data_IF_622067852888
#
_entry.id   IF_622067852888
#
_cell.length_a   1.000
_cell.length_b   1.000
_cell.length_c   1.000
_cell.angle_alpha   90.00
_cell.angle_beta   90.00
_cell.angle_gamma   90.00
#
_symmetry.space_group_name_H-M   'P 1'
#
loop_
_entity.id
_entity.type
_entity.pdbx_description
1 polymer ?
#
# COMPACT_ATOMS: atom_id res chain seq x y z
N UNK A 1 1.00 -18.93 47.48
CA UNK A 1 -0.16 -18.71 46.71
C UNK A 1 0.24 -18.67 45.64
N UNK A 2 0.11 -19.43 44.38
CA UNK A 2 1.16 -19.46 42.90
C UNK A 2 0.22 -18.72 42.01
N UNK A 3 0.82 -17.63 41.30
CA UNK A 3 -0.10 -17.02 40.05
C UNK A 3 0.42 -18.11 39.03
N UNK A 4 -0.07 -18.65 37.77
CA UNK A 4 -0.38 -18.97 36.96
C UNK A 4 0.88 -17.79 36.05
N UNK A 5 1.62 -18.13 35.70
CA UNK A 5 2.77 -17.98 34.16
C UNK A 5 2.35 -17.87 33.07
N UNK A 6 2.35 -16.83 32.33
CA UNK A 6 1.54 -16.43 31.04
C UNK A 6 2.75 -17.01 30.17
N UNK A 7 2.72 -17.59 29.19
CA UNK A 7 3.22 -18.23 28.44
C UNK A 7 3.56 -17.33 26.85
N UNK A 8 4.22 -16.38 27.45
CA UNK A 8 4.95 -15.83 25.85
C UNK A 8 4.91 -17.21 24.78
N UNK A 9 4.00 -16.83 24.02
CA UNK A 9 4.39 -17.11 22.09
C UNK A 9 5.24 -16.60 21.68
N UNK A 10 6.47 -16.81 21.82
CA UNK A 10 7.39 -16.45 21.10
C UNK A 10 7.89 -16.45 19.51
N UNK A 11 7.95 -15.80 18.97
CA UNK A 11 8.49 -16.21 17.09
C UNK A 11 8.27 -16.99 16.47
N UNK A 12 7.03 -17.61 15.63
CA UNK A 12 6.51 -18.37 14.65
C UNK A 12 8.23 -18.42 13.77
N UNK A 13 9.03 -18.93 14.16
CA UNK A 13 9.64 -19.76 13.21
C UNK A 13 9.17 -20.18 11.89
N UNK A 14 9.14 -19.40 10.58
CA UNK A 14 8.35 -20.11 9.41
C UNK A 14 9.95 -20.60 8.68
N UNK A 15 9.74 -21.91 9.19
CA UNK A 15 11.07 -22.97 8.52
C UNK A 15 10.27 -23.72 7.22
N UNK A 16 10.25 -23.65 6.13
CA UNK A 16 10.61 -24.62 4.90
C UNK A 16 9.09 -26.01 5.25
N UNK A 17 8.56 -25.81 5.03
CA UNK A 17 7.37 -26.97 4.52
C UNK A 17 7.48 -27.35 2.78
N UNK A 18 7.87 -27.64 1.94
CA UNK A 18 7.72 -28.15 0.62
C UNK A 18 7.34 -29.39 0.41
N UNK A 19 6.44 -29.45 0.38
CA UNK A 19 5.32 -30.80 0.41
C UNK A 19 4.88 -30.38 -1.28
N UNK A 20 5.70 -31.26 -2.08
CA UNK A 20 4.82 -31.85 -3.87
C UNK A 20 4.01 -32.17 -3.59
N UNK A 21 3.15 -31.82 -4.18
CA UNK A 21 1.75 -32.48 -4.58
C UNK A 21 1.54 -32.26 -6.56
N UNK A 22 1.84 -33.21 -6.87
CA UNK A 22 1.54 -32.82 -8.24
C UNK A 22 0.07 -33.94 -7.95
N UNK A 23 -1.22 -32.88 -8.36
CA UNK A 23 -2.57 -33.51 -8.74
C UNK A 23 -3.06 -32.83 -10.07
N UNK A 24 -3.30 -33.26 -10.93
CA UNK A 24 -3.89 -33.24 -12.52
C UNK A 24 -5.46 -32.59 -12.11
N UNK A 25 -5.94 -31.40 -12.01
CA UNK A 25 -7.41 -31.20 -12.20
C UNK A 25 -7.57 -31.17 -13.95
N UNK A 26 -8.52 -32.25 -14.10
CA UNK A 26 -8.89 -32.23 -15.59
C UNK A 26 -10.16 -30.75 -15.37
N UNK A 27 -9.99 -29.59 -16.56
CA UNK A 27 -10.66 -28.95 -16.96
C UNK A 27 -11.86 -29.41 -17.87
N UNK A 28 -12.95 -28.97 -17.44
CA UNK A 28 -13.72 -29.77 -17.78
C UNK A 28 -14.44 -28.16 -18.57
N UNK A 29 -14.51 -28.32 -19.99
CA UNK A 29 -15.12 -27.14 -20.70
C UNK A 29 -17.04 -27.26 -20.63
N UNK A 30 -17.09 -26.03 -19.98
CA UNK A 30 -18.50 -25.50 -20.21
C UNK A 30 -18.38 -24.33 -20.72
N UNK A 31 -18.38 -23.87 -21.81
CA UNK A 31 -19.09 -22.34 -22.36
C UNK A 31 -20.17 -22.18 -21.74
N UNK A 32 -20.07 -21.05 -21.44
CA UNK A 32 -21.58 -20.27 -21.37
C UNK A 32 -22.49 -19.36 -22.21
N UNK A 33 -23.37 -18.83 -22.74
CA UNK A 33 -24.22 -18.64 -23.77
C UNK A 33 -23.60 -17.12 -23.31
N UNK A 34 -23.63 -16.41 -24.66
CA UNK A 34 -23.25 -15.05 -25.08
C UNK A 34 -24.66 -14.21 -24.12
N UNK A 35 -23.73 -13.55 -23.14
CA UNK A 35 -24.29 -12.16 -22.70
C UNK A 35 -23.32 -10.86 -22.84
N UNK A 36 -22.98 -10.22 -23.62
CA UNK A 36 -22.09 -9.18 -23.65
C UNK A 36 -21.33 -9.01 -22.76
N UNK A 37 -20.78 -9.53 -21.89
CA UNK A 37 -20.17 -9.12 -20.99
C UNK A 37 -19.03 -7.64 -21.55
N UNK A 38 -19.30 -6.35 -21.07
CA UNK A 38 -18.65 -5.43 -21.14
C UNK A 38 -17.64 -5.86 -20.45
N UNK A 39 -16.28 -6.18 -20.87
CA UNK A 39 -15.13 -6.25 -20.29
C UNK A 39 -14.17 -5.12 -19.66
N UNK A 40 -14.96 -5.47 -17.91
CA UNK A 40 -14.64 -4.41 -16.83
C UNK A 40 -13.10 -4.67 -16.70
N UNK A 41 -11.96 -3.58 -16.56
CA UNK A 41 -10.53 -3.69 -16.31
C UNK A 41 -10.75 -4.41 -14.70
N UNK A 42 -10.00 -5.06 -14.81
CA UNK A 42 -9.69 -5.23 -13.14
C UNK A 42 -7.84 -4.91 -12.88
N UNK A 43 -7.84 -5.36 -11.39
CA UNK A 43 -6.80 -5.05 -10.75
C UNK A 43 -5.52 -6.23 -11.52
N UNK A 44 -5.93 -7.09 -12.24
CA UNK A 44 -5.39 -8.45 -12.96
C UNK A 44 -4.87 -7.81 -14.12
N UNK A 45 -5.93 -7.02 -15.33
CA UNK A 45 -6.08 -6.73 -16.42
C UNK A 45 -4.61 -5.23 -16.33
N UNK A 46 -4.52 -4.74 -15.12
CA UNK A 46 -3.37 -3.74 -14.57
C UNK A 46 -2.21 -4.96 -14.55
N UNK A 47 -2.04 -5.27 -13.99
CA UNK A 47 -0.77 -6.18 -13.59
C UNK A 47 -0.77 -7.63 -15.24
N UNK A 48 -1.29 -7.27 -15.96
CA UNK A 48 -1.04 -7.54 -17.43
C UNK A 48 -0.42 -6.86 -18.22
N UNK A 49 -0.60 -5.59 -18.08
CA UNK A 49 -0.23 -4.47 -18.99
C UNK A 49 1.37 -4.37 -19.37
N UNK A 50 1.79 -4.19 -21.23
CA UNK A 50 2.80 -4.48 -20.93
C UNK A 50 4.25 -3.09 -21.46
N UNK A 51 3.09 -2.01 -21.44
CA UNK A 51 3.91 -0.71 -21.60
C UNK A 51 4.13 -0.33 -19.77
N UNK A 52 5.34 0.17 -19.64
CA UNK A 52 5.72 0.00 -18.07
C UNK A 52 7.28 1.15 -18.50
N UNK A 53 7.25 2.27 -17.59
CA UNK A 53 6.52 1.88 -16.01
C UNK A 53 5.14 2.74 -16.69
N UNK A 54 4.08 2.50 -15.21
CA UNK A 54 3.16 3.05 -15.52
C UNK A 54 2.80 4.28 -13.97
N UNK A 55 2.09 5.07 -14.25
CA UNK A 55 1.90 6.23 -13.27
C UNK A 55 0.78 5.62 -12.26
N UNK A 56 1.03 5.64 -11.00
CA UNK A 56 0.20 4.94 -9.64
C UNK A 56 -0.40 7.42 -9.41
N UNK A 57 -1.66 7.76 -9.08
CA UNK A 57 -1.52 8.58 -8.37
C UNK A 57 -1.73 8.78 -6.99
N UNK A 58 -0.31 8.68 -6.42
CA UNK A 58 -0.36 8.51 -5.04
C UNK A 58 -0.67 9.50 -4.11
N UNK A 59 -1.41 9.29 -3.10
CA UNK A 59 -3.02 9.47 -3.02
C UNK A 59 -4.00 10.65 -3.35
N UNK A 60 -4.19 10.34 -4.28
CA UNK A 60 -4.94 11.27 -5.55
C UNK A 60 -3.84 11.34 -6.35
N UNK A 61 -3.56 13.41 -5.91
CA UNK A 61 -2.68 13.55 -6.45
C UNK A 61 -2.26 14.70 -5.80
N UNK A 62 -1.42 14.20 -4.42
CA UNK A 62 -0.35 14.66 -3.48
C UNK A 62 0.89 14.39 -3.29
N UNK A 63 1.57 14.96 -2.33
CA UNK A 63 1.12 15.88 -1.49
C UNK A 63 1.47 17.60 -2.19
N UNK A 64 0.15 18.01 -1.86
CA UNK A 64 0.11 19.22 -2.56
C UNK A 64 0.21 20.35 -1.62
N UNK A 65 0.80 20.10 -1.13
CA UNK A 65 1.34 21.28 -0.09
C UNK A 65 2.48 22.46 -0.64
N UNK A 66 3.10 21.53 -1.83
CA UNK A 66 3.53 22.68 -2.53
C UNK A 66 2.77 23.90 -3.81
N UNK A 67 1.70 23.53 -3.97
CA UNK A 67 0.39 24.04 -5.21
C UNK A 67 -0.71 23.44 -4.52
N UNK A 68 -1.32 24.98 -3.88
CA UNK A 68 -2.22 25.17 -3.22
C UNK A 68 -3.45 25.09 -4.52
N UNK A 69 -3.18 25.02 -5.82
CA UNK A 69 -3.97 25.32 -6.36
C UNK A 69 -4.05 23.84 -7.11
N UNK A 70 -3.83 22.76 -6.46
CA UNK A 70 -4.07 21.28 -6.45
C UNK A 70 -5.41 20.94 -5.31
N UNK A 71 -5.95 19.77 -5.53
CA UNK A 71 -6.98 19.18 -4.50
C UNK A 71 -6.09 18.74 -3.61
N UNK A 72 -6.27 18.82 -2.08
CA UNK A 72 -5.56 17.79 -1.27
C UNK A 72 -5.87 16.78 -1.16
N UNK A 73 -4.43 16.07 -0.85
CA UNK A 73 -4.01 14.54 -0.69
C UNK A 73 -5.01 13.76 0.14
N UNK A 74 -5.36 12.87 -0.71
CA UNK A 74 -6.44 11.91 0.16
C UNK A 74 -7.70 12.52 0.30
N UNK A 75 -8.21 12.80 -0.65
CA UNK A 75 -9.53 13.51 -0.73
C UNK A 75 -10.39 13.20 -1.95
N UNK A 76 -11.92 13.32 -2.26
CA UNK A 76 -12.73 12.60 -3.55
C UNK A 76 -12.07 13.40 -4.43
N UNK A 77 -11.29 14.91 -3.80
CA UNK A 77 -11.53 15.84 -4.93
C UNK A 77 -9.45 15.38 -5.61
N UNK A 78 -8.85 15.13 -4.81
CA UNK A 78 -7.48 14.76 -5.28
C UNK A 78 -7.47 13.15 -6.47
N UNK A 79 -8.55 12.09 -5.77
CA UNK A 79 -8.68 11.00 -6.42
C UNK A 79 -9.33 11.26 -7.89
N UNK A 80 -10.41 12.16 -7.86
CA UNK A 80 -10.93 12.32 -9.30
C UNK A 80 -9.92 13.40 -10.31
N UNK A 81 -9.20 14.12 -9.83
CA UNK A 81 -8.28 14.77 -10.26
C UNK A 81 -7.66 13.94 -10.78
N UNK A 82 -6.65 12.95 -10.34
CA UNK A 82 -6.10 11.90 -10.74
C UNK A 82 -6.47 11.32 -12.16
N UNK A 83 -7.75 10.64 -11.69
CA UNK A 83 -8.15 9.89 -12.70
C UNK A 83 -8.69 10.87 -14.32
N UNK A 84 -8.90 12.20 -14.33
CA UNK A 84 -9.00 12.74 -14.81
C UNK A 84 -7.77 13.64 -15.71
N UNK A 85 -7.01 13.42 -15.13
CA UNK A 85 -5.57 13.28 -15.52
C UNK A 85 -4.88 12.38 -16.64
N UNK A 86 -5.54 11.23 -16.05
CA UNK A 86 -5.09 10.08 -17.13
C UNK A 86 -4.28 8.80 -16.28
N UNK A 87 -4.65 8.69 -14.90
CA UNK A 87 -4.29 7.94 -14.18
C UNK A 87 -5.17 6.72 -14.33
N UNK A 88 -4.70 5.76 -14.58
CA UNK A 88 -5.31 4.23 -14.38
C UNK A 88 -5.67 3.60 -13.00
N UNK A 89 -4.79 4.16 -12.23
CA UNK A 89 -4.91 2.90 -10.97
C UNK A 89 -4.44 4.86 -9.57
N UNK A 90 -5.52 4.37 -8.59
CA UNK A 90 -5.03 5.82 -7.69
C UNK A 90 -4.70 4.68 -6.34
N UNK A 91 -3.85 5.49 -5.90
CA UNK A 91 -3.91 5.46 -4.53
C UNK A 91 -4.21 6.01 -3.25
N UNK A 92 -4.92 5.59 -2.12
CA UNK A 92 -5.44 5.74 -0.96
C UNK A 92 -4.50 5.70 0.13
N UNK A 93 -4.64 6.15 1.78
CA UNK A 93 -4.15 5.33 2.41
C UNK A 93 -5.66 5.57 4.11
N UNK A 94 -5.58 4.39 4.48
CA UNK A 94 -6.75 4.56 4.98
C UNK A 94 -6.60 4.05 6.73
N UNK A 95 -7.22 4.67 7.38
CA UNK A 95 -7.65 4.84 8.98
C UNK A 95 -8.43 4.23 9.40
N UNK A 96 -8.63 3.55 10.44
CA UNK A 96 -10.20 2.98 11.15
C UNK A 96 -10.41 4.20 12.69
N UNK A 97 -11.51 4.66 12.25
CA UNK A 97 -12.44 5.37 13.39
C UNK A 97 -12.62 4.74 14.71
N UNK A 98 -13.14 5.46 15.43
CA UNK A 98 -13.54 4.76 16.76
C UNK A 98 -14.79 4.36 16.17
N UNK A 99 -15.91 4.87 15.72
CA UNK A 99 -17.23 3.95 15.18
C UNK A 99 -16.73 3.18 14.15
N UNK A 100 -15.60 2.77 14.22
CA UNK A 100 -15.32 1.40 12.77
C UNK A 100 -15.78 2.11 11.73
N UNK A 101 -15.22 3.35 11.13
CA UNK A 101 -15.65 3.75 9.74
C UNK A 101 -14.21 3.86 9.20
N UNK A 102 -13.98 3.90 7.90
CA UNK A 102 -12.72 4.19 7.16
C UNK A 102 -12.17 5.31 6.85
N UNK A 103 -11.99 6.09 7.46
CA UNK A 103 -11.41 7.48 7.21
C UNK A 103 -9.94 7.69 6.08
N UNK A 104 -10.17 8.28 5.23
CA UNK A 104 -8.84 8.40 4.10
C UNK A 104 -7.82 9.72 4.76
N UNK A 105 -7.09 8.83 5.45
CA UNK A 105 -5.99 9.66 5.76
C UNK A 105 -4.83 8.84 5.97
N UNK A 106 -3.39 9.78 5.87
CA UNK A 106 -2.33 9.01 5.30
C UNK A 106 -2.04 8.78 7.28
N UNK A 107 -1.87 9.55 8.47
CA UNK A 107 -1.56 9.46 9.56
C UNK A 107 -2.31 8.88 10.48
N UNK A 108 -1.77 8.26 11.14
CA UNK A 108 -2.93 7.50 12.73
C UNK A 108 -3.24 8.25 13.90
N UNK A 109 -2.41 9.68 14.02
CA UNK A 109 -2.86 11.03 14.58
C UNK A 109 -2.52 12.34 14.21
N UNK A 110 -3.72 12.87 14.47
CA UNK A 110 -3.33 14.91 14.44
C UNK A 110 -2.33 15.05 14.78
N UNK A 111 -1.90 16.25 14.14
CA UNK A 111 -1.03 17.19 14.77
C UNK A 111 -0.49 17.57 16.08
N UNK A 112 -2.19 17.52 16.60
CA UNK A 112 -1.83 17.77 18.24
C UNK A 112 -2.27 16.42 19.15
N UNK A 113 -1.84 15.23 18.39
CA UNK A 113 -1.50 13.59 18.72
C UNK A 113 -2.53 13.41 19.07
N UNK A 114 -3.48 13.65 18.75
CA UNK A 114 -5.02 12.75 18.63
C UNK A 114 -5.07 11.76 17.41
N UNK A 115 -5.21 10.50 18.29
CA UNK A 115 -5.38 8.77 17.69
C UNK A 115 -6.46 9.31 16.23
N UNK A 116 -6.53 8.75 15.58
CA UNK A 116 -7.82 8.67 14.56
C UNK A 116 -8.77 8.17 15.05
N UNK A 117 -8.41 6.86 15.37
CA UNK A 117 -8.92 5.65 15.95
C UNK A 117 -9.76 6.26 17.48
N UNK A 118 -9.28 7.47 17.76
CA UNK A 118 -10.25 7.66 19.41
C UNK A 118 -11.24 8.77 19.17
N UNK A 119 -11.40 9.46 17.39
CA UNK A 119 -12.42 10.21 17.30
C UNK A 119 -13.31 8.91 16.44
N UNK A 120 -14.64 9.30 16.73
CA UNK A 120 -15.85 8.83 15.63
C UNK A 120 -15.70 9.92 14.22
N UNK A 121 -16.02 9.13 12.66
CA UNK A 121 -15.74 9.95 11.40
C UNK A 121 -16.47 11.12 11.98
N UNK A 122 -17.50 11.99 12.59
CA UNK A 122 -18.11 12.83 12.19
C UNK A 122 -17.37 14.01 12.82
N UNK A 123 -16.32 13.16 14.24
CA UNK A 123 -15.66 14.38 15.16
C UNK A 123 -14.60 14.33 14.50
N UNK A 124 -13.87 13.59 13.49
CA UNK A 124 -12.58 13.77 12.55
C UNK A 124 -13.21 15.06 12.02
N UNK A 125 -14.11 14.84 11.05
CA UNK A 125 -14.87 15.59 9.98
C UNK A 125 -15.35 17.05 10.42
N UNK A 126 -14.85 17.42 11.61
CA UNK A 126 -15.54 18.47 12.53
C UNK A 126 -14.17 19.20 12.59
N UNK A 127 -12.88 18.66 12.28
CA UNK A 127 -11.62 19.48 12.69
C UNK A 127 -10.87 18.90 11.11
N UNK A 128 -11.38 18.42 10.39
CA UNK A 128 -10.61 18.21 8.99
C UNK A 128 -11.80 18.03 8.18
N UNK A 129 -12.55 19.19 7.64
CA UNK A 129 -13.71 19.19 6.83
C UNK A 129 -13.51 18.33 5.59
N UNK A 130 -11.91 18.16 4.91
CA UNK A 130 -11.86 17.62 3.82
C UNK A 130 -11.89 16.20 3.73
N UNK A 131 -11.69 15.22 5.10
CA UNK A 131 -11.30 14.16 4.97
C UNK A 131 -12.78 13.32 4.70
N UNK A 132 -12.75 12.52 3.65
CA UNK A 132 -14.04 11.59 3.36
C UNK A 132 -13.72 10.01 3.91
N UNK A 133 -14.51 9.59 3.70
CA UNK A 133 -14.99 8.28 4.04
C UNK A 133 -14.21 7.40 2.79
N UNK A 134 -13.64 6.14 3.11
CA UNK A 134 -13.69 5.38 1.86
C UNK A 134 -14.54 4.76 0.86
N UNK A 135 -15.79 4.90 1.48
CA UNK A 135 -16.78 4.45 0.50
C UNK A 135 -16.93 6.10 -0.57
N UNK A 136 -16.61 7.05 -0.46
CA UNK A 136 -16.46 7.81 -1.22
C UNK A 136 -15.59 8.29 -2.45
N UNK A 137 -14.29 7.29 -2.24
CA UNK A 137 -13.53 7.51 -2.79
C UNK A 137 -13.95 6.64 -3.88
N UNK A 138 -13.98 4.64 -2.75
CA UNK A 138 -14.21 4.11 -4.45
C UNK A 138 -15.56 4.38 -5.17
N UNK A 139 -16.51 5.10 -4.56
CA UNK A 139 -17.52 5.79 -5.92
C UNK A 139 -17.04 6.34 -6.98
N UNK A 140 -16.18 7.23 -6.68
CA UNK A 140 -15.22 7.90 -7.91
C UNK A 140 -14.54 7.05 -8.47
N UNK A 141 -13.63 5.90 -8.18
CA UNK A 141 -13.33 4.67 -8.66
C UNK A 141 -14.16 4.14 -9.67
N UNK A 142 -15.22 3.93 -9.27
CA UNK A 142 -16.02 2.60 -9.60
C UNK A 142 -16.87 3.70 -11.00
N UNK A 143 -16.75 4.71 -10.85
CA UNK A 143 -17.41 6.12 -11.58
C UNK A 143 -16.80 5.36 -12.68
N UNK A 144 -14.90 5.37 -12.63
CA UNK A 144 -14.45 5.68 -13.93
C UNK A 144 -14.21 4.37 -14.19
N UNK A 145 -14.32 3.48 -13.50
CA UNK A 145 -14.23 2.56 -14.30
C UNK A 145 -15.37 1.90 -14.88
N UNK A 146 -16.43 2.36 -14.56
CA UNK A 146 -18.00 2.28 -15.27
C UNK A 146 -17.28 2.64 -16.99
N UNK A 147 -16.63 3.82 -16.91
CA UNK A 147 -16.71 4.93 -17.72
C UNK A 147 -15.64 4.52 -18.67
N UNK A 148 -14.38 3.64 -17.94
CA UNK A 148 -13.71 2.94 -19.04
C UNK A 148 -14.12 1.77 -20.25
N UNK A 149 -14.94 1.76 -20.20
CA UNK A 149 -15.53 0.28 -20.75
C UNK A 149 -14.05 -0.46 -20.94
N UNK A 150 -13.58 -0.88 -22.38
CA UNK A 150 -12.44 -1.44 -22.19
C UNK A 150 -11.00 -1.00 -22.00
N UNK A 151 -11.17 0.12 -21.60
CA UNK A 151 -9.96 1.06 -21.65
C UNK A 151 -9.87 0.61 -20.04
N UNK A 152 -8.41 -0.23 -19.73
CA UNK A 152 -7.94 0.19 -18.14
C UNK A 152 -8.30 1.34 -16.88
N UNK A 153 -8.99 1.21 -16.56
CA UNK A 153 -9.04 2.65 -15.53
C UNK A 153 -10.17 2.26 -14.65
N UNK A 154 -10.22 3.55 -13.21
CA UNK A 154 -10.60 3.41 -12.01
C UNK A 154 -10.36 2.21 -10.84
N UNK A 155 -8.66 1.90 -11.25
CA UNK A 155 -8.47 0.80 -10.33
C UNK A 155 -7.92 1.46 -9.15
N UNK A 156 -7.91 1.00 -7.81
CA UNK A 156 -7.71 1.78 -6.84
C UNK A 156 -6.69 0.76 -5.60
N UNK A 157 -5.78 1.30 -5.36
CA UNK A 157 -4.98 0.83 -3.81
C UNK A 157 -5.37 1.50 -2.99
N UNK A 158 -5.75 0.56 -2.15
CA UNK A 158 -6.03 1.01 -0.85
C UNK A 158 -4.82 0.88 -0.14
N UNK A 159 -3.81 1.37 0.97
CA UNK A 159 -2.78 1.13 1.81
C UNK A 159 -3.43 0.60 2.99
N UNK A 160 -3.57 0.04 3.65
CA UNK A 160 -3.86 -0.46 5.03
C UNK A 160 -2.86 0.71 5.98
N UNK A 161 -3.11 0.98 6.86
CA UNK A 161 -2.18 1.76 7.41
C UNK A 161 -1.79 0.96 8.79
N UNK A 162 -0.60 0.51 9.13
CA UNK A 162 -0.34 -0.03 10.36
C UNK A 162 -0.34 1.18 11.25
N UNK A 163 -0.91 0.94 12.74
CA UNK A 163 -1.14 1.68 13.99
C UNK A 163 0.21 1.81 14.50
N UNK A 164 0.89 3.26 14.79
CA UNK A 164 2.18 3.50 15.53
C UNK A 164 1.67 2.80 16.93
N UNK A 165 2.73 2.55 18.10
CA UNK A 165 2.57 2.47 19.17
C UNK A 165 2.06 3.11 19.97
N UNK A 166 2.05 4.39 19.78
CA UNK A 166 1.35 5.76 20.11
C UNK A 166 -0.22 5.38 20.25
N UNK A 167 -0.30 4.82 18.98
CA UNK A 167 -2.10 5.00 18.59
C UNK A 167 -2.99 3.54 19.36
N UNK A 168 -2.25 2.40 18.71
CA UNK A 168 -1.97 1.19 19.54
C UNK A 168 -1.22 0.52 20.32
N UNK A 169 -0.81 0.89 21.41
CA UNK A 169 -0.16 0.11 22.18
C UNK A 169 -0.38 -1.37 22.67
N UNK A 170 -1.36 -1.59 22.18
CA UNK A 170 -2.17 -2.85 22.25
C UNK A 170 -1.73 -3.58 21.86
N UNK A 171 -1.80 -3.32 20.20
CA UNK A 171 -1.69 -3.81 18.77
C UNK A 171 -3.39 -4.69 18.14
N UNK A 172 -4.24 -4.03 18.85
CA UNK A 172 -6.02 -4.55 18.59
C UNK A 172 -6.39 -4.00 17.46
N UNK A 173 -6.25 -3.29 16.76
CA UNK A 173 -6.76 -2.42 15.77
C UNK A 173 -6.51 -2.64 14.15
N UNK A 174 -5.60 -3.89 13.91
CA UNK A 174 -5.26 -4.63 12.61
C UNK A 174 -6.36 -5.32 12.41
N UNK A 175 -6.85 -5.96 12.92
CA UNK A 175 -7.88 -6.96 12.38
C UNK A 175 -9.12 -6.51 12.08
N UNK A 176 -10.05 -4.92 12.95
CA UNK A 176 -10.97 -4.29 12.99
C UNK A 176 -10.74 -3.70 11.54
N UNK A 177 -9.67 -2.51 10.77
CA UNK A 177 -9.23 -2.29 10.34
C UNK A 177 -9.04 -3.03 8.90
N UNK A 178 -8.65 -4.39 8.86
CA UNK A 178 -8.64 -5.34 7.59
C UNK A 178 -10.42 -5.62 7.43
N UNK A 179 -11.27 -6.21 8.43
CA UNK A 179 -12.56 -6.12 8.44
C UNK A 179 -13.43 -5.39 7.46
N UNK A 180 -13.31 -4.02 8.47
CA UNK A 180 -13.66 -2.95 7.72
C UNK A 180 -13.34 -2.67 6.07
N UNK A 181 -12.44 -2.49 6.08
CA UNK A 181 -11.90 -2.46 4.62
C UNK A 181 -12.18 -3.57 3.24
N UNK A 182 -12.64 -5.09 4.03
CA UNK A 182 -13.05 -6.04 3.20
C UNK A 182 -14.14 -5.49 3.26
N UNK A 183 -14.98 -5.33 4.44
CA UNK A 183 -16.30 -5.18 3.88
C UNK A 183 -16.74 -4.52 3.08
N UNK A 184 -16.23 -3.61 3.20
CA UNK A 184 -16.44 -2.04 2.57
C UNK A 184 -16.34 -2.17 0.96
N UNK A 185 -15.21 -2.75 0.18
CA UNK A 185 -14.35 -3.29 -0.82
C UNK A 185 -15.50 -4.38 -1.43
N UNK A 186 -16.27 -5.35 -0.87
CA UNK A 186 -17.35 -6.29 -1.23
C UNK A 186 -19.11 -5.86 -1.31
N UNK A 187 -18.80 -4.80 -0.03
CA UNK A 187 -20.29 -4.01 -0.57
C UNK A 187 -20.54 -3.10 -1.74
N UNK A 188 -18.98 -2.70 -2.00
CA UNK A 188 -19.17 -1.87 -3.34
C UNK A 188 -19.01 -2.41 -4.63
N UNK A 189 -18.68 -3.61 -4.46
CA UNK A 189 -18.49 -4.46 -5.92
C UNK A 189 -17.41 -4.45 -6.37
N UNK A 190 -16.13 -4.19 -5.67
CA UNK A 190 -14.92 -3.33 -6.02
C UNK A 190 -14.02 -4.87 -6.13
N UNK A 191 -13.93 -5.85 -5.29
CA UNK A 191 -13.14 -7.00 -4.97
C UNK A 191 -11.79 -7.25 -6.16
N UNK A 192 -12.51 -7.20 -7.37
CA UNK A 192 -11.39 -7.16 -8.42
C UNK A 192 -10.60 -6.05 -8.99
N UNK A 193 -11.57 -4.74 -8.71
CA UNK A 193 -10.67 -3.70 -8.88
C UNK A 193 -10.04 -2.67 -7.85
N UNK A 194 -10.00 -3.90 -6.68
CA UNK A 194 -8.76 -2.63 -5.63
C UNK A 194 -8.11 -4.05 -5.24
N UNK A 195 -6.78 -2.96 -4.97
CA UNK A 195 -5.24 -3.74 -4.80
C UNK A 195 -5.30 -2.97 -2.95
N UNK A 196 -4.75 -4.17 -2.38
CA UNK A 196 -5.06 -3.93 -0.73
C UNK A 196 -3.34 -3.69 -0.77
N UNK A 197 -2.47 -2.33 -0.17
CA UNK A 197 -1.28 -2.36 -0.02
C UNK A 197 -1.10 -1.84 1.40
N UNK A 198 -0.02 -2.58 1.94
CA UNK A 198 0.56 -2.53 3.15
C UNK A 198 2.28 -2.09 3.29
N UNK A 199 2.60 -1.62 4.22
CA UNK A 199 3.85 -2.05 4.76
C UNK A 199 4.01 -3.06 6.07
N UNK A 200 2.65 -3.53 6.41
CA UNK A 200 2.67 -4.42 7.40
C UNK A 200 2.17 -5.67 7.01
N UNK A 201 3.45 -6.53 6.87
CA UNK A 201 2.91 -8.09 6.82
C UNK A 201 1.54 -8.87 7.20
N UNK A 202 1.46 -8.30 8.94
CA UNK A 202 0.53 -8.99 9.50
C UNK A 202 -1.14 -7.97 8.50
N UNK A 203 -0.89 -6.89 8.45
CA UNK A 203 -2.55 -6.52 7.87
C UNK A 203 -2.63 -7.18 6.43
N UNK A 204 -1.21 -7.33 5.40
CA UNK A 204 -1.38 -8.58 4.48
C UNK A 204 -1.66 -9.98 4.50
N UNK A 205 -1.58 -10.70 5.89
CA UNK A 205 -1.11 -11.47 6.06
C UNK A 205 -3.23 -11.71 6.76
N UNK A 206 -3.61 -10.97 7.62
CA UNK A 206 -5.34 -10.59 8.08
C UNK A 206 -6.34 -10.54 6.65
N UNK A 207 -5.64 -9.47 5.28
CA UNK A 207 -6.54 -9.43 4.55
C UNK A 207 -6.42 -10.93 3.45
N UNK A 208 -5.45 -11.48 3.16
CA UNK A 208 -5.72 -12.65 3.14
C UNK A 208 -6.49 -13.65 3.34
N UNK A 209 -6.33 -13.77 4.57
CA UNK A 209 -7.09 -14.65 5.29
C UNK A 209 -8.87 -14.60 5.12
N UNK A 210 -9.60 -12.83 4.77
CA UNK A 210 -10.46 -12.65 4.81
C UNK A 210 -11.23 -12.67 3.36
N UNK A 211 -10.20 -11.78 2.46
CA UNK A 211 -10.57 -12.11 1.35
C UNK A 211 -9.13 -12.35 0.07
N UNK A 212 -9.24 -13.64 0.16
CA UNK A 212 -8.23 -14.23 -1.12
C UNK A 212 -7.95 -13.51 -2.66
N UNK A 213 -9.31 -13.31 -2.83
CA UNK A 213 -9.47 -12.74 -4.16
C UNK A 213 -9.09 -11.41 -4.09
N UNK A 214 -8.75 -10.54 -2.90
CA UNK A 214 -8.24 -8.73 -3.61
C UNK A 214 -6.65 -9.26 -3.52
N UNK A 215 -6.29 -8.64 -4.96
CA UNK A 215 -5.03 -8.20 -5.08
C UNK A 215 -4.49 -7.68 -3.75
N UNK A 216 -2.72 -7.94 -3.82
CA UNK A 216 -1.91 -7.52 -2.51
C UNK A 216 -0.72 -6.93 -3.16
N UNK A 217 -0.17 -5.89 -2.35
CA UNK A 217 1.08 -5.10 -2.71
C UNK A 217 1.69 -5.64 -0.92
N UNK A 218 2.99 -5.32 -1.46
CA UNK A 218 3.75 -5.94 0.11
C UNK A 218 5.06 -4.70 -0.29
N UNK A 219 4.48 -3.48 0.84
CA UNK A 219 5.68 -2.68 0.59
C UNK A 219 7.13 -2.56 1.77
N UNK A 220 8.36 -1.97 1.44
CA UNK A 220 9.43 -1.87 2.08
C UNK A 220 9.97 -0.18 2.17
N UNK A 221 10.19 0.20 2.77
CA UNK A 221 10.56 1.66 3.32
C UNK A 221 12.27 1.05 3.85
N UNK A 222 13.34 2.12 3.48
CA UNK A 222 14.91 1.88 3.51
C UNK A 222 14.69 1.44 5.09
N UNK A 223 14.25 1.82 5.79
CA UNK A 223 13.86 1.70 7.74
C UNK A 223 14.30 0.71 7.93
N UNK A 224 13.20 -0.46 7.40
CA UNK A 224 12.83 -1.98 7.64
C UNK A 224 14.45 -2.94 7.46
N UNK A 225 15.19 -2.44 6.48
CA UNK A 225 16.63 -3.09 6.22
C UNK A 225 17.62 -2.33 7.54
N UNK A 226 17.11 -1.18 8.46
CA UNK A 226 17.87 -0.89 9.37
C UNK A 226 17.81 -1.72 10.62
N UNK A 227 18.84 -2.03 11.02
CA UNK A 227 18.74 -2.31 12.43
C UNK A 227 19.07 -1.21 13.33
N UNK A 228 18.50 -1.79 14.98
CA UNK A 228 18.12 -0.58 16.30
C UNK A 228 19.31 0.33 16.20
N UNK A 229 20.52 -0.02 16.00
CA UNK A 229 22.03 0.51 16.43
C UNK A 229 21.81 1.36 15.34
N UNK A 230 21.86 1.35 13.97
CA UNK A 230 22.00 2.09 13.00
C UNK A 230 20.51 3.47 13.06
N UNK A 231 19.21 3.04 13.07
CA UNK A 231 18.53 3.48 13.09
C UNK A 231 18.81 5.16 14.48
N UNK A 232 19.16 4.13 15.94
CA UNK A 232 19.88 5.05 16.37
C UNK A 232 21.26 6.21 16.23
N UNK A 233 21.62 5.36 15.48
CA UNK A 233 23.04 6.38 15.00
C UNK A 233 22.62 7.54 13.79
N UNK A 234 21.51 7.01 13.00
CA UNK A 234 20.89 7.95 12.30
C UNK A 234 20.49 9.44 13.00
N UNK A 235 19.73 8.93 14.11
CA UNK A 235 18.78 10.05 14.67
C UNK A 235 20.05 10.56 15.50
N UNK A 236 20.43 10.30 16.64
CA UNK A 236 21.32 10.27 17.43
C UNK A 236 20.41 9.87 18.63
N UNK A 237 19.50 9.13 18.71
CA UNK A 237 19.11 8.98 19.73
C UNK A 237 18.61 7.25 20.24
N UNK A 238 18.59 7.12 21.43
CA UNK A 238 18.37 5.72 21.90
C UNK A 238 17.24 5.19 21.27
N UNK A 239 17.00 3.57 21.03
CA UNK A 239 16.00 2.92 20.46
C UNK A 239 14.52 3.42 21.47
N UNK A 240 14.64 2.98 22.85
CA UNK A 240 13.86 3.74 23.59
C UNK A 240 13.50 4.95 23.59
N UNK A 241 14.30 5.63 23.62
CA UNK A 241 13.51 7.14 23.71
C UNK A 241 13.32 7.83 21.54
N UNK A 242 13.62 6.68 21.06
CA UNK A 242 12.87 6.81 19.70
C UNK A 242 11.36 6.35 20.07
N UNK A 243 11.26 5.32 20.67
CA UNK A 243 9.69 4.59 20.86
C UNK A 243 8.95 5.81 21.59
N UNK A 244 9.60 6.56 22.59
CA UNK A 244 8.92 7.64 23.65
C UNK A 244 8.61 8.77 22.58
N UNK A 245 9.59 9.14 21.91
CA UNK A 245 9.11 10.58 21.14
C UNK A 245 8.09 10.44 19.96
N UNK A 246 7.83 8.96 19.44
CA UNK A 246 7.02 8.91 19.04
C UNK A 246 5.22 8.61 19.74
N UNK A 247 5.65 8.17 20.56
CA UNK A 247 4.31 8.09 21.43
C UNK A 247 4.45 9.55 21.95
N UNK A 248 5.02 10.62 21.96
CA UNK A 248 4.61 11.22 22.07
C UNK A 248 4.42 12.50 20.43
N UNK A 249 4.47 11.88 18.96
CA UNK A 249 4.40 12.52 18.06
C UNK A 249 5.10 13.46 17.55
N UNK A 250 6.48 13.42 17.91
CA UNK A 250 7.41 14.57 17.27
C UNK A 250 8.03 13.62 16.25
N UNK A 251 7.17 13.93 15.00
CA UNK A 251 7.70 14.02 13.79
C UNK A 251 8.29 13.17 12.85
N UNK A 252 7.53 11.61 13.25
CA UNK A 252 7.88 10.43 12.84
C UNK A 252 6.77 9.39 12.92
N UNK A 253 5.33 9.90 12.80
CA UNK A 253 4.29 8.66 12.33
C UNK A 253 5.03 7.46 11.51
N UNK A 254 5.95 7.62 10.76
CA UNK A 254 6.64 6.64 10.14
C UNK A 254 7.75 5.61 10.64
N UNK A 255 8.71 6.36 11.73
CA UNK A 255 9.24 5.67 12.87
C UNK A 255 8.08 4.94 13.64
N UNK A 256 7.53 5.56 14.41
CA UNK A 256 6.33 4.86 14.62
C UNK A 256 6.05 3.26 14.46
N UNK A 257 5.13 3.42 12.78
CA UNK A 257 4.87 2.57 12.34
C UNK A 257 5.99 1.36 11.88
N UNK A 258 7.25 1.93 11.57
CA UNK A 258 8.40 1.15 11.33
C UNK A 258 8.89 0.31 12.98
N UNK A 259 8.95 0.73 13.71
CA UNK A 259 8.65 0.08 15.00
C UNK A 259 7.71 -1.42 15.49
N UNK A 260 6.88 -1.14 15.02
CA UNK A 260 5.99 -2.31 14.86
C UNK A 260 5.78 -3.28 13.42
N UNK A 261 6.82 -2.04 12.98
CA UNK A 261 7.00 -3.26 11.44
C UNK A 261 7.93 -4.49 11.37
N UNK A 262 8.00 -5.20 10.91
CA UNK A 262 9.09 -6.28 11.03
C UNK A 262 10.63 -5.49 10.69
N UNK A 263 11.18 -5.67 10.83
CA UNK A 263 12.71 -5.53 10.24
C UNK A 263 13.22 -6.38 9.19
N UNK A 264 13.69 -6.35 7.91
CA UNK A 264 14.23 -7.36 7.08
C UNK A 264 15.44 -7.25 6.72
N UNK A 265 16.41 -8.66 7.34
CA UNK A 265 18.09 -8.81 6.76
C UNK A 265 18.64 -8.53 6.04
N UNK A 266 17.48 -8.58 4.64
CA UNK A 266 18.11 -8.49 3.72
C UNK A 266 16.71 -7.96 2.59
N UNK A 267 16.85 -7.53 1.46
CA UNK A 267 15.90 -7.29 0.43
C UNK A 267 15.42 -9.12 0.14
N UNK A 268 15.93 -9.88 -0.13
CA UNK A 268 15.87 -11.54 -0.48
C UNK A 268 14.73 -11.73 0.25
N UNK A 269 14.79 -11.96 1.89
CA UNK A 269 14.37 -11.99 2.79
C UNK A 269 12.49 -11.19 2.57
N UNK A 270 12.65 -9.82 2.61
CA UNK A 270 11.20 -9.05 2.02
C UNK A 270 10.56 -9.52 0.79
N UNK A 271 11.64 -10.03 -0.13
CA UNK A 271 10.30 -10.61 -1.17
C UNK A 271 10.29 -11.85 -0.80
N UNK A 272 10.86 -13.05 -0.04
CA UNK A 272 10.61 -14.45 0.22
C UNK A 272 8.96 -13.98 1.15
N UNK A 273 9.23 -12.84 1.98
CA UNK A 273 7.72 -12.94 2.96
C UNK A 273 6.89 -12.58 1.91
N UNK A 274 6.71 -11.64 0.50
CA UNK A 274 6.08 -11.66 -0.32
C UNK A 274 5.66 -13.00 -0.97
N UNK A 275 6.13 -13.70 -1.33
CA UNK A 275 6.04 -14.85 -1.46
C UNK A 275 4.71 -15.88 -0.78
N UNK A 276 5.24 -15.63 0.40
CA UNK A 276 4.91 -16.50 1.49
C UNK A 276 3.37 -15.66 1.79
N UNK A 277 3.08 -14.79 2.00
CA UNK A 277 1.87 -13.65 1.85
C UNK A 277 1.06 -13.99 0.27
N UNK A 278 1.62 -14.60 -0.54
CA UNK A 278 0.94 -14.76 -2.10
C UNK A 278 0.70 -13.14 -2.12
N UNK A 279 1.62 -12.11 -2.13
CA UNK A 279 1.21 -10.66 -2.82
C UNK A 279 1.68 -11.19 -4.60
N UNK A 280 1.32 -10.25 -5.04
CA UNK A 280 1.26 -9.91 -6.38
C UNK A 280 2.37 -9.00 -6.81
N UNK A 281 2.50 -7.79 -5.92
CA UNK A 281 3.51 -6.69 -6.05
C UNK A 281 4.21 -6.43 -4.99
N UNK A 282 5.31 -6.23 -5.13
CA UNK A 282 5.92 -5.41 -3.97
C UNK A 282 7.04 -4.37 -4.64
N UNK A 283 6.47 -3.27 -3.45
CA UNK A 283 6.77 -1.43 -3.97
C UNK A 283 7.85 -1.83 -2.78
N UNK A 284 9.04 -0.78 -3.20
CA UNK A 284 9.61 0.16 -2.63
C UNK A 284 10.15 1.45 -2.73
N UNK A 285 10.15 2.46 -1.39
CA UNK A 285 10.31 3.51 -1.28
C UNK A 285 11.42 4.28 -2.02
N UNK A 286 11.51 5.59 -1.77
CA UNK A 286 12.84 6.64 -2.32
C UNK A 286 14.10 5.41 -1.48
N UNK A 287 13.45 5.59 -0.29
CA UNK A 287 15.00 5.61 0.94
C UNK A 287 15.42 3.92 0.98
N UNK A 288 14.54 3.08 0.39
CA UNK A 288 15.08 1.74 0.02
C UNK A 288 15.66 1.53 -1.50
N UNK A 289 15.58 2.71 -2.53
CA UNK A 289 16.26 2.26 -3.50
C UNK A 289 17.09 2.76 -3.61
N UNK A 290 16.87 4.56 -3.63
CA UNK A 290 18.17 5.75 -3.73
C UNK A 290 19.45 5.21 -2.67
N UNK A 291 19.77 5.16 -1.55
CA UNK A 291 20.55 5.25 -0.37
C UNK A 291 21.53 3.60 -1.09
N UNK A 292 20.74 2.45 -1.84
CA UNK A 292 21.31 1.42 -2.02
C UNK A 292 22.07 1.60 -3.58
N UNK A 293 21.41 2.03 -4.68
CA UNK A 293 22.24 2.22 -5.78
C UNK A 293 23.12 2.99 -5.64
N UNK A 294 22.95 4.26 -4.66
CA UNK A 294 24.21 5.37 -4.52
C UNK A 294 25.88 4.20 -3.68
N UNK A 295 24.80 3.34 -3.24
CA UNK A 295 26.24 2.32 -1.89
C UNK A 295 26.61 1.34 -3.21
N UNK A 296 25.74 0.54 -3.65
CA UNK A 296 26.00 -0.24 -4.88
C UNK A 296 25.26 -0.52 -5.93
N UNK A 297 25.48 0.54 -7.02
CA UNK A 297 25.02 0.73 -8.76
C UNK A 297 24.63 -0.62 -8.83
N UNK A 298 23.46 -0.44 -9.62
CA UNK A 298 22.80 -2.06 -9.48
C UNK A 298 21.91 -2.59 -9.17
N UNK A 299 21.86 -1.79 -7.61
CA UNK A 299 20.89 -3.24 -6.76
C UNK A 299 20.10 -2.79 -6.81
N UNK A 300 19.34 -1.72 -7.07
CA UNK A 300 18.22 -1.60 -7.40
C UNK A 300 17.22 -2.26 -8.66
N UNK A 301 17.79 -2.36 -9.64
CA UNK A 301 17.51 -2.89 -11.17
C UNK A 301 17.79 -4.47 -10.83
N UNK A 302 18.98 -5.05 -9.94
CA UNK A 302 19.01 -6.28 -8.84
C UNK A 302 17.43 -6.87 -8.82
N UNK A 303 17.31 -5.83 -7.81
CA UNK A 303 16.02 -6.62 -6.88
C UNK A 303 14.62 -6.33 -7.69
N UNK A 304 14.65 -5.41 -8.61
CA UNK A 304 13.54 -5.15 -9.42
C UNK A 304 13.46 -6.86 -10.21
N UNK A 305 14.58 -7.29 -11.06
CA UNK A 305 14.72 -8.60 -11.69
C UNK A 305 14.27 -9.52 -10.76
N UNK A 306 15.30 -9.76 -9.65
CA UNK A 306 14.52 -10.52 -8.44
C UNK A 306 13.44 -10.61 -8.42
N UNK A 307 12.30 -9.66 -8.09
CA UNK A 307 11.02 -9.80 -7.83
C UNK A 307 10.38 -10.34 -9.33
N UNK A 308 10.62 -9.92 -10.37
CA UNK A 308 10.23 -10.40 -11.74
C UNK A 308 10.44 -11.75 -12.06
N UNK A 309 11.80 -12.18 -11.52
CA UNK A 309 12.04 -13.92 -11.55
C UNK A 309 11.46 -14.80 -10.68
N UNK A 310 10.44 -14.06 -9.35
CA UNK A 310 9.58 -15.25 -8.53
C UNK A 310 8.18 -14.34 -9.03
N UNK A 311 7.97 -14.00 -10.44
CA UNK A 311 6.38 -13.83 -11.27
C UNK A 311 6.09 -12.69 -10.46
N UNK A 312 6.80 -11.65 -9.49
CA UNK A 312 6.24 -10.14 -9.22
C UNK A 312 6.37 -9.32 -9.43
N UNK A 313 5.43 -8.13 -9.84
CA UNK A 313 5.45 -6.90 -9.59
C UNK A 313 6.22 -6.41 -8.88
N UNK A 314 6.81 -5.26 -9.51
CA UNK A 314 7.87 -4.27 -8.48
C UNK A 314 7.57 -2.88 -8.85
N UNK A 315 6.96 -2.24 -7.65
CA UNK A 315 6.54 -1.51 -7.95
C UNK A 315 7.82 0.21 -7.26
N UNK A 316 7.82 1.41 -7.49
CA UNK A 316 8.32 2.19 -6.93
C UNK A 316 8.05 3.34 -6.16
N UNK A 317 8.15 4.09 -5.23
CA UNK A 317 7.54 4.98 -4.36
C UNK A 317 8.52 6.43 -3.56
N UNK A 318 7.96 7.60 -3.63
CA UNK A 318 7.08 8.37 -3.95
C UNK A 318 8.33 9.08 -5.68
N UNK A 319 7.73 9.58 -6.55
CA UNK A 319 8.34 10.13 -7.55
C UNK A 319 7.37 11.68 -7.40
N UNK A 320 8.20 12.20 -6.95
CA UNK A 320 8.16 13.55 -6.32
C UNK A 320 8.80 14.80 -7.69
N UNK A 321 9.45 14.64 -8.25
CA UNK A 321 10.13 15.18 -9.81
C UNK A 321 10.37 14.13 -11.15
N UNK A 322 10.86 14.92 -12.11
CA UNK A 322 10.87 14.45 -12.85
C UNK A 322 12.43 13.24 -13.32
N UNK A 323 13.17 13.87 -12.14
CA UNK A 323 14.50 13.24 -12.27
C UNK A 323 14.50 11.62 -11.18
N UNK A 324 13.42 11.43 -10.36
CA UNK A 324 12.68 10.59 -9.16
C UNK A 324 12.10 9.89 -10.21
N UNK A 325 10.77 10.26 -11.31
CA UNK A 325 10.63 9.41 -12.46
C UNK A 325 11.69 9.00 -13.55
N UNK A 326 12.73 9.36 -13.81
CA UNK A 326 13.79 9.18 -14.68
C UNK A 326 14.19 7.78 -13.79
N UNK A 327 14.89 8.36 -12.31
CA UNK A 327 15.55 7.25 -11.74
C UNK A 327 14.63 5.98 -11.87
N UNK A 328 13.50 5.99 -11.40
CA UNK A 328 12.58 4.87 -10.87
C UNK A 328 12.36 3.98 -12.20
N UNK A 329 12.27 4.74 -13.49
CA UNK A 329 12.12 3.96 -14.63
C UNK A 329 13.41 3.18 -15.16
N UNK A 330 14.58 4.01 -14.93
CA UNK A 330 16.01 3.34 -14.97
C UNK A 330 16.33 1.65 -14.61
N UNK A 331 16.15 1.46 -13.80
CA UNK A 331 15.27 0.51 -12.56
C UNK A 331 14.65 -0.95 -13.40
N UNK A 332 13.74 0.00 -14.23
CA UNK A 332 13.19 -1.44 -14.99
C UNK A 332 11.84 -1.75 -13.78
N UNK A 333 11.04 -0.57 -13.05
CA UNK A 333 10.13 -0.77 -12.19
C UNK A 333 8.85 -0.87 -12.92
N UNK A 334 7.55 -1.72 -13.01
CA UNK A 334 6.10 -2.08 -13.36
C UNK A 334 5.47 -0.69 -13.40
N UNK A 335 5.56 0.03 -12.20
CA UNK A 335 5.09 1.46 -12.18
C UNK A 335 5.39 2.24 -10.70
N UNK A 336 5.12 3.50 -10.95
CA UNK A 336 5.67 4.36 -10.19
C UNK A 336 4.38 4.96 -9.60
N UNK A 337 4.70 5.51 -8.00
CA UNK A 337 3.49 6.32 -7.42
C UNK A 337 3.75 7.66 -7.91
N UNK A 338 3.30 8.44 -8.20
CA UNK A 338 3.37 9.99 -8.27
C UNK A 338 2.57 11.11 -8.04
N UNK A 339 2.89 12.01 -6.85
CA UNK A 339 2.61 12.86 -5.81
C UNK A 339 2.33 14.01 -6.71
N UNK A 340 2.43 14.25 -7.66
CA UNK A 340 2.20 15.53 -8.74
C UNK A 340 1.73 14.92 -10.26
N UNK A 341 1.33 15.86 -10.77
CA UNK A 341 0.36 15.56 -11.73
C UNK A 341 1.24 15.52 -13.41
N UNK A 342 2.32 15.80 -13.01
CA UNK A 342 3.76 15.45 -14.11
C UNK A 342 3.74 14.03 -14.11
N UNK A 343 3.66 13.34 -13.13
CA UNK A 343 4.38 12.07 -13.19
C UNK A 343 3.19 11.47 -13.68
N UNK A 344 1.98 12.08 -13.45
CA UNK A 344 0.60 11.02 -13.84
C UNK A 344 0.78 11.20 -15.63
N UNK A 345 0.71 12.66 -15.84
CA UNK A 345 1.25 12.79 -17.50
C UNK A 345 1.91 12.34 -17.68
N UNK A 346 3.20 11.56 -17.76
CA UNK A 346 4.52 11.18 -18.08
C UNK A 346 4.25 9.35 -19.00
N UNK A 347 3.09 9.01 -18.03
CA UNK A 347 2.45 7.44 -18.40
C UNK A 347 2.44 7.45 -19.95
N UNK A 348 3.14 6.65 -20.46
CA UNK A 348 3.51 6.15 -21.63
C UNK A 348 1.71 5.75 -22.11
N UNK A 349 1.71 6.18 -23.57
CA UNK A 349 0.22 6.12 -24.07
C UNK A 349 0.13 4.93 -24.52
N UNK A 350 -0.97 4.09 -23.97
CA UNK A 350 -1.25 2.56 -24.24
C UNK A 350 -1.91 2.62 -25.75
N UNK A 351 -0.44 1.99 -26.37
CA UNK A 351 -1.10 1.41 -28.02
C UNK A 351 -2.45 0.95 -28.27
N UNK A 352 -3.29 1.96 -29.14
CA UNK A 352 -4.71 1.23 -29.46
C UNK A 352 -4.57 -0.44 -30.23
N UNK A 353 -5.25 -1.09 -29.22
CA UNK A 353 -4.92 -2.07 -29.80
C UNK A 353 -5.32 -2.69 -31.23
#
# INVERSE_FOLDING_TARGET
>A
MNAPGRKFLSAVSVAALILSLSGGIAMADNEPDGDSDQKRSTAEDFLQLNVRPIAIGHHGVGPNTQDPSLAIENTVDSVRLAYNLGARVVEVDVQLTQDGQLAVFHDDFLSDFTCIHSLTLDQLQQRLPYVPELRQVIDVAREFNERSGDDLGGILIVELKAFSPHCDPADQFEQPLVSAAVSEVHQTNMTDKVIFDSFSPALLYLAAQAAPGITRELDISGLQLLTPAEITAITGLPVTTIQKNISLGLTWADIGQVFRLPGYASPQQFLGTGIALKVRIVGGEMDFFGPAEQQHPGSGTAFVQAAHSLGLRAFADPANTPADWDFFASLGVDAIYSTIPMGVQLQPAIPEP
#
